data_IF_521808709959
#
_entry.id   IF_521808709959
#
_cell.length_a   1.000
_cell.length_b   1.000
_cell.length_c   1.000
_cell.angle_alpha   90.00
_cell.angle_beta   90.00
_cell.angle_gamma   90.00
#
_symmetry.space_group_name_H-M   'P 1'
#
loop_
_entity.id
_entity.type
_entity.pdbx_description
1 polymer ?
#
# COMPACT_ATOMS: atom_id res chain seq x y z
N UNK A 1 10.20 -34.25 -4.99
CA UNK A 1 11.17 -32.96 -5.04
C UNK A 1 10.47 -31.61 -5.24
N UNK A 2 9.48 -31.27 -5.40
CA UNK A 2 8.26 -30.61 -5.49
C UNK A 2 8.46 -29.21 -4.32
N UNK A 3 8.09 -29.84 -2.94
CA UNK A 3 7.80 -29.11 -1.85
C UNK A 3 8.88 -28.37 -1.45
N UNK A 4 10.17 -29.22 -1.38
CA UNK A 4 11.28 -28.27 -0.27
C UNK A 4 11.39 -27.22 -1.47
N UNK A 5 11.42 -27.32 -2.84
CA UNK A 5 11.43 -26.19 -3.69
C UNK A 5 10.65 -25.10 -3.69
N UNK A 6 9.45 -25.10 -3.53
CA UNK A 6 8.63 -24.02 -2.52
C UNK A 6 8.58 -23.52 -0.91
N UNK A 7 9.31 -24.54 -0.19
CA UNK A 7 9.50 -23.83 1.16
C UNK A 7 10.59 -22.48 0.93
N UNK A 8 11.63 -22.76 0.19
CA UNK A 8 12.67 -22.29 -0.14
C UNK A 8 12.47 -20.69 -0.61
N UNK A 9 11.35 -20.87 -1.45
CA UNK A 9 10.95 -19.53 -2.61
C UNK A 9 10.03 -19.00 -1.60
N UNK A 10 9.33 -19.36 -1.05
CA UNK A 10 8.53 -18.76 0.33
C UNK A 10 9.26 -18.06 1.23
N UNK A 11 10.48 -19.12 2.17
CA UNK A 11 11.19 -18.22 2.91
C UNK A 11 12.02 -17.37 1.93
N UNK A 12 12.49 -16.89 1.25
CA UNK A 12 13.45 -15.73 -0.20
C UNK A 12 12.31 -14.68 0.10
N UNK A 13 10.77 -14.91 -0.03
CA UNK A 13 9.70 -13.80 -0.08
C UNK A 13 9.78 -13.50 1.19
N UNK A 14 9.78 -14.15 2.03
CA UNK A 14 9.66 -13.85 3.52
C UNK A 14 10.26 -12.79 4.14
N UNK A 15 11.65 -12.97 3.83
CA UNK A 15 12.45 -12.28 4.25
C UNK A 15 12.83 -10.81 3.52
N UNK A 16 11.82 -10.36 2.23
CA UNK A 16 11.40 -9.58 1.51
C UNK A 16 10.68 -8.46 2.68
N UNK A 17 9.97 -9.29 3.52
CA UNK A 17 8.64 -7.99 3.91
C UNK A 17 9.60 -7.41 5.22
N UNK A 18 9.14 -6.27 5.77
CA UNK A 18 9.70 -6.39 7.18
C UNK A 18 9.63 -6.72 8.25
N UNK A 19 8.05 -7.58 8.38
CA UNK A 19 7.47 -7.93 9.28
C UNK A 19 8.56 -9.11 9.33
N UNK A 20 9.32 -10.01 8.53
CA UNK A 20 10.11 -10.90 9.22
C UNK A 20 11.75 -10.82 9.13
N UNK A 21 11.74 -9.52 9.25
CA UNK A 21 13.47 -8.84 8.73
C UNK A 21 13.85 -9.34 9.90
N UNK A 22 15.28 -9.82 10.14
CA UNK A 22 16.10 -9.99 10.91
C UNK A 22 15.91 -11.31 11.43
N UNK A 23 15.05 -12.60 10.49
CA UNK A 23 15.14 -13.62 10.94
C UNK A 23 15.70 -14.50 10.39
N UNK A 24 16.01 -16.03 10.85
CA UNK A 24 16.99 -16.78 10.37
C UNK A 24 16.13 -17.82 9.28
N UNK A 25 17.01 -18.22 8.67
CA UNK A 25 16.30 -19.22 7.76
C UNK A 25 15.17 -20.46 8.72
N UNK A 26 16.21 -21.19 9.57
CA UNK A 26 15.43 -21.90 10.77
C UNK A 26 14.09 -21.33 11.44
N UNK A 27 14.24 -20.13 11.58
CA UNK A 27 13.21 -19.34 12.62
C UNK A 27 11.97 -19.38 11.81
N UNK A 28 12.13 -19.20 10.06
CA UNK A 28 10.94 -18.51 9.18
C UNK A 28 10.75 -20.61 9.06
N UNK A 29 11.43 -21.09 8.66
CA UNK A 29 10.92 -22.67 8.67
C UNK A 29 10.04 -23.19 9.59
N UNK A 30 10.38 -22.91 10.98
CA UNK A 30 9.82 -23.04 12.14
C UNK A 30 8.60 -22.84 12.31
N UNK A 31 8.03 -21.14 12.07
CA UNK A 31 7.03 -20.50 11.90
C UNK A 31 6.14 -20.99 10.53
N UNK A 32 6.67 -21.41 9.79
CA UNK A 32 5.37 -22.12 8.27
C UNK A 32 5.60 -23.32 8.31
N UNK A 33 6.05 -23.84 9.71
CA UNK A 33 5.60 -25.13 10.10
C UNK A 33 4.96 -25.64 10.95
N UNK A 34 4.61 -24.54 12.07
CA UNK A 34 3.85 -24.11 12.96
C UNK A 34 2.60 -23.30 13.29
N UNK A 35 2.64 -22.31 11.91
CA UNK A 35 1.43 -21.26 11.72
C UNK A 35 0.47 -21.93 11.09
N UNK A 36 -0.62 -22.19 11.00
CA UNK A 36 -1.91 -22.09 9.53
C UNK A 36 -1.91 -20.82 8.96
N UNK A 37 -0.82 -21.64 7.88
CA UNK A 37 -1.22 -20.57 6.72
C UNK A 37 -2.22 -21.01 5.65
N UNK A 38 -3.46 -19.72 5.32
CA UNK A 38 -4.24 -20.59 4.36
C UNK A 38 -3.83 -19.88 3.14
N UNK A 39 -3.50 -20.79 1.63
CA UNK A 39 -2.52 -20.06 0.61
C UNK A 39 -3.65 -20.06 -0.24
N UNK A 40 -3.91 -19.03 -0.98
CA UNK A 40 -5.09 -18.46 -2.07
C UNK A 40 -4.07 -18.46 -3.30
N UNK A 41 -4.28 -18.58 -4.76
CA UNK A 41 -4.66 -17.86 -5.72
C UNK A 41 -5.39 -17.37 -6.29
N UNK A 42 -4.89 -16.13 -6.93
CA UNK A 42 -5.92 -14.84 -7.39
C UNK A 42 -5.78 -14.82 -8.83
N UNK A 43 -6.59 -15.45 -10.04
CA UNK A 43 -6.35 -14.81 -11.54
C UNK A 43 -6.40 -13.32 -11.08
N UNK A 44 -5.89 -12.78 -13.03
CA UNK A 44 -5.64 -11.47 -13.49
C UNK A 44 -7.04 -11.01 -13.54
N UNK A 45 -7.24 -9.74 -13.16
CA UNK A 45 -8.79 -9.08 -13.19
C UNK A 45 -9.58 -9.19 -11.85
N UNK A 46 -9.41 -10.65 -11.06
CA UNK A 46 -9.78 -10.74 -9.82
C UNK A 46 -9.52 -9.90 -8.62
N UNK A 47 -10.84 -9.73 -7.57
CA UNK A 47 -10.34 -8.80 -6.77
C UNK A 47 -9.92 -9.67 -5.48
N UNK A 48 -8.35 -9.47 -4.76
CA UNK A 48 -8.14 -9.88 -3.48
C UNK A 48 -8.90 -9.76 -2.56
N UNK A 49 -9.19 -8.07 -1.89
CA UNK A 49 -9.90 -7.99 -1.22
C UNK A 49 -10.66 -6.57 -1.78
N UNK A 50 -12.22 -5.93 -0.97
CA UNK A 50 -12.75 -5.17 -1.22
C UNK A 50 -12.40 -4.37 -0.39
N UNK A 51 -13.04 -2.70 -0.45
CA UNK A 51 -12.81 -1.90 0.35
C UNK A 51 -14.39 -2.40 1.20
N UNK A 52 -14.32 -2.03 2.48
CA UNK A 52 -15.37 -2.68 3.75
C UNK A 52 -15.18 -4.09 4.19
N UNK A 53 -14.33 -5.13 2.97
CA UNK A 53 -14.25 -6.21 3.78
C UNK A 53 -13.73 -6.16 5.17
N UNK A 54 -14.20 -6.90 6.02
CA UNK A 54 -13.10 -7.62 7.06
C UNK A 54 -12.08 -8.23 6.96
N UNK A 55 -10.76 -7.73 8.14
CA UNK A 55 -9.41 -7.73 7.71
C UNK A 55 -9.20 -8.61 9.24
N UNK A 56 -9.42 -9.26 10.01
CA UNK A 56 -9.20 -9.99 11.00
C UNK A 56 -8.40 -10.85 10.87
N UNK A 57 -7.37 -10.15 9.64
CA UNK A 57 -6.27 -11.56 9.39
C UNK A 57 -5.20 -10.53 9.14
N UNK A 58 -3.74 -11.34 8.98
CA UNK A 58 -2.56 -10.76 8.57
C UNK A 58 -2.52 -10.94 6.81
N UNK A 59 -2.59 -10.33 6.16
CA UNK A 59 -2.58 -10.62 4.59
C UNK A 59 -1.01 -10.66 3.78
N UNK A 60 -1.05 -11.20 3.09
CA UNK A 60 0.55 -10.80 2.54
C UNK A 60 0.23 -11.58 1.03
N UNK A 61 0.64 -10.34 0.43
CA UNK A 61 0.78 -11.04 -1.19
C UNK A 61 2.02 -11.28 -1.67
N UNK A 62 2.43 -12.60 -1.85
CA UNK A 62 3.60 -13.00 -2.29
C UNK A 62 4.18 -13.70 -2.99
N UNK A 63 3.51 -13.09 -4.10
CA UNK A 63 3.72 -13.20 -5.39
C UNK A 63 2.83 -12.88 -6.53
N UNK A 64 3.15 -12.35 -7.74
CA UNK A 64 2.41 -11.11 -8.89
C UNK A 64 2.63 -9.79 -8.98
N UNK A 65 1.95 -9.70 -9.42
CA UNK A 65 1.10 -7.61 -9.33
C UNK A 65 0.17 -7.47 -9.27
N UNK A 66 -0.80 -6.49 -8.49
CA UNK A 66 -1.61 -6.02 -8.32
C UNK A 66 -1.72 -4.39 -8.43
N UNK A 67 -3.13 -4.27 -8.33
CA UNK A 67 -3.15 -3.00 -7.95
C UNK A 67 -4.21 -2.69 -6.20
N UNK A 68 -4.06 -1.85 -6.00
CA UNK A 68 -4.75 -1.07 -4.90
C UNK A 68 -5.36 0.58 -4.83
N UNK A 69 -7.15 0.73 -4.98
CA UNK A 69 -7.29 1.46 -5.09
C UNK A 69 -8.36 2.02 -4.20
N UNK A 70 -7.87 3.32 -3.44
CA UNK A 70 -8.99 4.28 -2.52
C UNK A 70 -9.43 5.67 -3.10
N UNK A 71 -10.80 5.59 -2.44
CA UNK A 71 -11.65 6.62 -3.04
C UNK A 71 -11.82 8.16 -1.83
N UNK A 72 -11.91 9.08 -1.95
CA UNK A 72 -12.76 9.85 -1.72
C UNK A 72 -13.89 9.58 -0.64
N UNK A 73 -14.09 10.12 0.05
CA UNK A 73 -15.37 10.25 1.32
C UNK A 73 -16.51 10.10 0.14
N UNK A 74 -16.62 11.20 -0.82
CA UNK A 74 -17.56 11.44 -1.59
C UNK A 74 -17.71 10.60 -3.15
N UNK A 75 -16.81 9.87 -3.11
CA UNK A 75 -16.67 8.87 -4.32
C UNK A 75 -16.55 9.89 -5.54
N UNK A 76 -15.65 11.06 -5.18
CA UNK A 76 -15.79 11.98 -6.57
C UNK A 76 -14.54 11.93 -7.42
N UNK A 77 -13.64 11.11 -6.52
CA UNK A 77 -12.58 10.97 -7.01
C UNK A 77 -11.84 9.98 -6.69
N UNK A 78 -10.68 9.16 -7.16
CA UNK A 78 -9.80 8.19 -6.53
C UNK A 78 -8.40 8.18 -6.90
N UNK A 79 -7.40 6.93 -6.17
CA UNK A 79 -6.11 6.71 -6.54
C UNK A 79 -5.81 5.43 -7.03
N UNK A 80 -5.09 5.04 -7.80
CA UNK A 80 -4.81 3.57 -8.14
C UNK A 80 -3.37 3.47 -8.02
N UNK A 81 -2.75 2.85 -7.32
CA UNK A 81 -1.17 2.40 -6.96
C UNK A 81 -0.85 0.81 -7.43
N UNK A 82 0.05 0.95 -8.39
CA UNK A 82 0.60 -0.03 -9.07
C UNK A 82 1.38 -0.75 -7.98
N UNK A 83 1.27 -2.21 -7.54
CA UNK A 83 2.28 -2.72 -6.89
C UNK A 83 3.12 -4.06 -7.41
N UNK A 84 3.76 -4.40 -6.70
CA UNK A 84 4.74 -5.64 -6.94
C UNK A 84 4.38 -6.42 -5.76
N UNK A 85 4.69 -7.83 -5.32
CA UNK A 85 4.71 -8.90 -4.34
C UNK A 85 6.51 -8.75 -4.29
N UNK A 86 7.08 -8.72 -2.87
CA UNK A 86 5.80 -9.24 -1.82
C UNK A 86 5.18 -8.05 -0.98
N UNK A 87 4.05 -7.83 -0.59
CA UNK A 87 3.65 -6.46 0.47
C UNK A 87 2.81 -7.37 1.22
N UNK A 88 2.80 -6.43 1.93
CA UNK A 88 1.59 -6.51 3.44
C UNK A 88 0.21 -5.64 2.98
N UNK A 89 -0.82 -5.93 2.91
CA UNK A 89 -2.35 -5.80 3.05
C UNK A 89 -2.69 -5.01 4.34
N UNK A 90 -2.73 -3.41 4.24
CA UNK A 90 -3.10 -3.13 5.45
C UNK A 90 -3.25 -3.86 6.84
N UNK A 91 -1.60 -3.93 7.32
CA UNK A 91 -1.73 -4.81 8.67
C UNK A 91 -2.24 -3.98 10.12
N UNK A 92 -2.42 -2.92 10.05
CA UNK A 92 -3.53 -2.22 10.82
C UNK A 92 -4.63 -2.18 11.11
N UNK A 93 -5.55 -3.13 10.18
CA UNK A 93 -6.81 -3.84 10.53
C UNK A 93 -6.85 -4.54 10.94
N UNK A 94 -6.06 -5.47 11.02
CA UNK A 94 -5.65 -7.21 11.75
C UNK A 94 -6.32 -6.83 13.04
N UNK A 95 -5.97 -5.50 13.63
CA UNK A 95 -6.13 -5.50 14.73
C UNK A 95 -7.04 -3.50 15.03
N UNK A 96 -7.32 -3.16 16.49
CA UNK A 96 -7.91 -1.72 16.82
C UNK A 96 -9.00 -2.17 16.47
N UNK A 97 -10.00 -1.04 16.81
CA UNK A 97 -11.24 -0.76 16.74
C UNK A 97 -12.41 -1.17 15.22
N UNK A 98 -11.52 -0.37 14.35
CA UNK A 98 -12.00 -0.73 12.76
C UNK A 98 -11.07 -2.37 11.77
N UNK A 99 -11.97 -3.10 11.96
CA UNK A 99 -11.22 -4.49 11.37
C UNK A 99 -12.00 -4.34 10.34
N UNK A 100 -11.50 -3.76 9.02
CA UNK A 100 -12.10 -3.34 7.55
C UNK A 100 -11.20 -3.18 6.49
N UNK A 101 -10.76 -3.46 5.42
CA UNK A 101 -10.22 -2.79 4.90
C UNK A 101 -10.58 -1.44 4.08
N UNK A 102 -9.90 -0.06 4.20
CA UNK A 102 -10.33 0.87 3.65
C UNK A 102 -9.78 1.20 2.21
N UNK A 103 -9.24 0.37 1.91
CA UNK A 103 -9.10 0.27 0.12
C UNK A 103 -9.12 -1.17 -0.12
N UNK A 104 -9.58 -1.14 -1.46
CA UNK A 104 -9.96 -2.62 -2.44
C UNK A 104 -8.32 -3.05 -3.11
N UNK A 105 -8.26 -4.46 -3.55
CA UNK A 105 -7.08 -4.78 -4.47
C UNK A 105 -7.69 -5.36 -5.28
N UNK A 106 -6.76 -5.09 -6.28
CA UNK A 106 -7.25 -6.41 -7.37
C UNK A 106 -5.89 -6.68 -8.40
N UNK A 107 -6.02 -7.94 -8.49
CA UNK A 107 -4.51 -8.75 -9.11
C UNK A 107 -4.91 -8.26 -10.92
N UNK A 108 -3.52 -7.69 -10.81
CA UNK A 108 -3.09 -7.47 -12.31
C UNK A 108 -2.68 -8.54 -13.09
N UNK A 109 -2.25 -9.29 -12.78
CA UNK A 109 -1.41 -10.71 -13.00
C UNK A 109 -1.67 -11.61 -11.89
N UNK A 110 -1.35 -13.19 -12.21
CA UNK A 110 -1.63 -14.23 -11.85
C UNK A 110 -1.11 -13.85 -9.90
N UNK A 111 -1.62 -13.57 -8.56
CA UNK A 111 -1.42 -13.57 -7.55
C UNK A 111 -1.07 -14.71 -6.45
N UNK A 112 -0.08 -15.17 -5.88
CA UNK A 112 -0.41 -16.06 -4.58
C UNK A 112 -0.03 -15.04 -3.26
N UNK A 113 -1.50 -15.52 -2.70
CA UNK A 113 -1.77 -14.59 -1.12
C UNK A 113 -1.12 -15.87 -0.16
N UNK A 114 -0.56 -15.03 1.18
CA UNK A 114 -0.47 -16.00 2.45
C UNK A 114 -1.81 -15.15 3.29
N UNK A 115 -2.19 -15.88 3.83
CA UNK A 115 -2.79 -15.35 4.94
C UNK A 115 -2.87 -15.87 6.00
N UNK A 116 -2.43 -15.15 7.29
CA UNK A 116 -2.20 -15.26 8.75
C UNK A 116 -3.38 -15.13 9.44
N UNK A 117 -4.47 -15.93 10.00
CA UNK A 117 -5.60 -15.54 10.97
C UNK A 117 -5.80 -14.75 11.98
N UNK A 118 -6.33 -14.25 12.99
CA UNK A 118 -6.12 -13.17 14.36
C UNK A 118 -5.03 -14.51 15.08
N UNK A 119 -6.23 -15.43 15.32
CA UNK A 119 -5.48 -15.96 15.97
C UNK A 119 -4.03 -16.60 16.50
N UNK A 120 -3.07 -17.14 15.06
CA UNK A 120 -2.45 -17.42 14.76
C UNK A 120 -1.09 -16.38 14.71
N UNK A 121 -1.74 -15.41 14.39
CA UNK A 121 -1.29 -13.76 14.18
C UNK A 121 -0.74 -13.79 15.83
N UNK A 122 -1.72 -13.71 16.90
CA UNK A 122 -1.44 -13.80 17.94
C UNK A 122 -0.57 -14.59 18.70
N UNK A 123 -0.57 -16.09 18.33
CA UNK A 123 0.56 -17.01 18.65
C UNK A 123 1.85 -16.37 18.39
N UNK A 124 2.03 -16.03 16.90
CA UNK A 124 2.88 -15.55 16.45
C UNK A 124 3.92 -14.92 17.23
N UNK A 125 2.87 -13.50 17.29
CA UNK A 125 3.15 -12.57 18.33
C UNK A 125 3.99 -12.79 19.70
N UNK A 126 3.25 -13.57 20.57
CA UNK A 126 3.75 -14.84 21.72
C UNK A 126 5.23 -15.51 21.84
N UNK A 127 5.41 -16.38 20.54
CA UNK A 127 6.33 -17.08 20.37
C UNK A 127 7.54 -16.39 19.59
N UNK A 128 7.03 -15.51 18.62
CA UNK A 128 8.40 -14.94 18.25
C UNK A 128 9.18 -13.61 18.98
N UNK A 129 9.97 -13.20 19.62
CA UNK A 129 10.23 -12.04 19.95
C UNK A 129 10.71 -11.15 18.90
N UNK A 130 10.77 -11.04 18.09
CA UNK A 130 11.75 -10.60 16.33
C UNK A 130 10.43 -9.90 15.44
N UNK A 131 9.31 -11.20 14.92
CA UNK A 131 8.57 -10.64 14.50
C UNK A 131 7.49 -9.67 15.44
N UNK A 132 7.17 -9.62 16.63
CA UNK A 132 6.17 -8.45 17.81
C UNK A 132 7.10 -7.74 17.15
N UNK A 133 8.26 -7.04 17.52
CA UNK A 133 8.80 -5.91 17.34
C UNK A 133 8.94 -5.48 15.88
N UNK A 134 9.13 -6.11 14.89
CA UNK A 134 8.80 -5.71 13.77
C UNK A 134 7.60 -5.27 13.50
N UNK A 135 6.16 -6.04 13.91
CA UNK A 135 5.32 -6.03 13.75
C UNK A 135 5.13 -4.86 14.85
N UNK A 136 5.53 -4.22 16.10
CA UNK A 136 5.34 -2.96 16.53
C UNK A 136 6.15 -1.63 15.95
N UNK A 137 7.06 -1.90 15.05
CA UNK A 137 7.98 -0.86 14.39
C UNK A 137 6.96 -0.58 13.54
N UNK A 138 6.74 -1.43 12.75
CA UNK A 138 5.41 -1.42 11.25
C UNK A 138 4.40 -0.47 12.19
N UNK A 139 3.56 -0.88 12.77
CA UNK A 139 2.46 0.10 13.34
C UNK A 139 2.64 1.48 13.86
N UNK A 140 4.31 1.84 14.82
CA UNK A 140 4.39 2.98 15.50
C UNK A 140 4.85 3.45 14.30
N UNK A 141 5.41 3.35 13.26
CA UNK A 141 6.25 4.30 12.15
C UNK A 141 5.35 4.93 11.71
N UNK A 142 4.25 3.72 10.84
CA UNK A 142 2.92 4.44 10.40
C UNK A 142 1.88 5.64 11.11
N UNK A 143 2.22 5.34 12.17
CA UNK A 143 1.33 6.45 13.37
C UNK A 143 2.36 7.62 13.35
N UNK A 144 3.35 7.58 13.60
CA UNK A 144 4.87 8.98 13.44
C UNK A 144 3.90 9.47 12.31
N UNK A 145 4.43 8.92 11.30
CA UNK A 145 4.13 9.22 9.56
C UNK A 145 2.79 10.25 9.67
N UNK A 146 2.13 9.55 10.21
CA UNK A 146 0.43 10.01 10.42
C UNK A 146 0.98 11.71 11.53
N UNK A 147 0.79 11.44 12.03
CA UNK A 147 1.19 12.44 12.97
C UNK A 147 1.80 13.71 12.73
N UNK A 148 3.01 13.27 11.87
CA UNK A 148 4.37 14.35 11.53
C UNK A 148 3.58 15.15 10.44
N UNK A 149 2.54 14.57 9.77
CA UNK A 149 2.17 15.18 8.65
C UNK A 149 1.20 16.38 8.82
N UNK A 150 0.25 16.17 10.03
CA UNK A 150 0.03 17.13 10.40
C UNK A 150 0.84 18.52 11.03
N UNK A 151 2.21 18.10 11.45
CA UNK A 151 3.01 19.27 11.93
C UNK A 151 4.17 19.65 10.95
N UNK A 152 3.65 19.22 9.00
CA UNK A 152 4.39 19.44 8.71
C UNK A 152 4.53 21.16 8.26
N UNK A 153 5.55 21.56 7.73
CA UNK A 153 5.34 23.11 6.92
C UNK A 153 4.26 23.42 6.36
N UNK A 154 3.91 24.60 6.01
CA UNK A 154 2.54 24.66 4.83
C UNK A 154 3.38 25.01 4.02
N UNK A 155 2.78 24.24 2.28
CA UNK A 155 3.39 24.62 1.08
C UNK A 155 3.68 25.50 0.93
N UNK A 156 5.03 25.98 -0.08
CA UNK A 156 5.20 27.44 -0.02
C UNK A 156 4.27 28.19 -1.34
N UNK A 157 4.05 27.12 -2.31
CA UNK A 157 3.46 27.58 -3.23
C UNK A 157 1.98 26.58 -3.72
N UNK A 158 1.89 26.56 -5.19
CA UNK A 158 1.04 25.92 -5.51
C UNK A 158 1.52 25.11 -6.19
N UNK A 159 3.00 24.81 -6.54
CA UNK A 159 3.61 23.04 -6.87
C UNK A 159 3.96 22.49 -5.47
N UNK A 160 3.84 23.17 -4.54
CA UNK A 160 4.71 22.33 -3.21
C UNK A 160 2.84 22.06 -2.75
N UNK A 161 1.75 22.95 -3.06
CA UNK A 161 0.39 22.40 -2.32
C UNK A 161 -0.06 21.01 -3.16
N UNK A 162 0.18 21.27 -4.51
CA UNK A 162 -0.29 20.38 -5.29
C UNK A 162 0.73 18.97 -4.99
N UNK A 163 1.53 18.59 -5.47
CA UNK A 163 2.56 17.76 -4.92
C UNK A 163 2.54 17.20 -3.09
N UNK A 164 2.29 17.80 -2.55
CA UNK A 164 1.66 17.74 -1.04
C UNK A 164 0.46 17.38 -1.14
N UNK A 165 -0.77 17.37 -1.85
CA UNK A 165 -2.15 16.86 -1.83
C UNK A 165 -1.73 15.21 -2.56
N UNK A 166 -1.18 15.34 -3.90
CA UNK A 166 -0.94 13.86 -4.30
C UNK A 166 -0.27 12.83 -3.33
N UNK A 167 0.65 13.34 -2.84
CA UNK A 167 1.57 12.70 -2.04
C UNK A 167 0.75 12.04 -0.95
N UNK A 168 -0.05 12.87 0.12
CA UNK A 168 -0.89 12.57 1.26
C UNK A 168 -2.33 11.26 0.88
N UNK A 169 -2.74 11.57 -0.24
CA UNK A 169 -2.84 10.23 -0.62
C UNK A 169 -2.77 9.24 -1.25
N UNK A 170 -1.49 8.85 -1.58
CA UNK A 170 -0.44 7.68 -1.68
C UNK A 170 -0.52 6.66 -0.33
N UNK A 171 -0.57 5.63 -0.29
CA UNK A 171 -0.03 4.59 0.86
C UNK A 171 1.23 3.93 0.45
N UNK A 172 1.50 3.84 -0.22
CA UNK A 172 2.97 3.90 -0.85
C UNK A 172 3.75 4.58 -1.72
N UNK A 173 4.76 5.24 -1.19
CA UNK A 173 5.57 6.64 -1.19
C UNK A 173 6.05 6.32 -2.70
N UNK A 174 6.13 5.07 -3.40
CA UNK A 174 6.98 4.88 -4.51
C UNK A 174 6.31 4.27 -5.84
N UNK A 175 7.00 4.23 -6.89
CA UNK A 175 6.26 3.81 -7.94
C UNK A 175 5.23 4.53 -8.79
N UNK A 176 4.20 3.45 -9.34
CA UNK A 176 3.58 4.14 -10.64
C UNK A 176 1.83 4.30 -9.88
N UNK A 177 1.55 5.79 -9.94
CA UNK A 177 -0.22 5.50 -9.42
C UNK A 177 -0.74 6.82 -10.54
N UNK A 178 -1.92 6.32 -10.31
CA UNK A 178 -3.29 7.00 -11.46
C UNK A 178 -3.92 7.61 -10.38
N UNK A 179 -4.03 8.75 -10.95
CA UNK A 179 -4.98 10.23 -9.46
C UNK A 179 -6.66 10.16 -10.99
N UNK A 180 -7.43 9.58 -10.46
CA UNK A 180 -8.38 9.81 -11.34
C UNK A 180 -9.19 11.38 -10.29
N UNK A 181 -9.06 12.43 -11.14
CA UNK A 181 -9.85 13.16 -10.26
C UNK A 181 -10.47 14.71 -11.95
N UNK A 182 -11.51 15.05 -11.31
CA UNK A 182 -11.61 16.13 -12.47
C UNK A 182 -10.93 17.79 -11.91
N UNK A 183 -10.52 18.15 -13.06
CA UNK A 183 -9.75 19.17 -12.65
C UNK A 183 -10.48 20.70 -12.20
N UNK A 184 -11.95 20.81 -12.16
CA UNK A 184 -13.08 21.21 -11.18
C UNK A 184 -12.81 20.74 -9.40
N UNK A 185 -12.72 19.78 -9.61
CA UNK A 185 -12.78 19.36 -8.11
C UNK A 185 -10.86 19.37 -7.47
N UNK A 186 -10.01 19.02 -8.11
CA UNK A 186 -9.07 19.37 -8.36
C UNK A 186 -8.49 21.00 -7.55
N UNK A 187 -9.21 21.30 -8.52
CA UNK A 187 -9.22 23.02 -7.99
C UNK A 187 -9.83 23.52 -6.68
N UNK A 188 -10.89 22.74 -6.61
CA UNK A 188 -11.73 22.96 -5.23
C UNK A 188 -10.83 22.26 -4.07
N UNK A 189 -10.30 20.91 -4.31
CA UNK A 189 -9.24 20.65 -2.72
C UNK A 189 -8.10 21.66 -3.00
N UNK A 190 -7.63 22.31 -3.77
CA UNK A 190 -6.26 23.07 -3.62
C UNK A 190 -7.13 24.87 -3.17
N UNK A 191 -8.02 24.72 -2.98
CA UNK A 191 -8.70 26.50 -2.56
C UNK A 191 -7.84 27.39 -3.45
N UNK A 192 -8.48 27.09 -4.87
CA UNK A 192 -7.57 28.10 -6.41
C UNK A 192 -8.31 27.71 -7.32
N UNK A 193 -7.69 28.33 -8.70
CA UNK A 193 -8.54 28.70 -9.60
C UNK A 193 -7.84 27.59 -10.52
N UNK A 194 -9.01 26.84 -11.49
CA UNK A 194 -8.67 26.00 -12.13
C UNK A 194 -7.48 26.27 -12.92
N UNK A 195 -7.46 27.23 -13.82
CA UNK A 195 -6.46 27.93 -14.49
C UNK A 195 -4.80 28.05 -13.98
N UNK A 196 -5.12 27.99 -12.66
CA UNK A 196 -3.45 27.92 -11.89
C UNK A 196 -3.31 26.65 -11.23
N UNK A 197 -4.54 25.82 -11.36
CA UNK A 197 -4.07 24.45 -11.43
C UNK A 197 -3.82 23.37 -12.57
N UNK A 198 -4.08 24.12 -13.69
CA UNK A 198 -4.06 24.03 -14.97
C UNK A 198 -2.30 24.27 -15.45
N UNK A 199 -1.84 25.19 -15.33
CA UNK A 199 -0.14 26.32 -15.21
C UNK A 199 0.49 25.12 -14.42
N UNK A 200 -0.16 24.71 -13.30
CA UNK A 200 0.67 23.99 -12.53
C UNK A 200 1.35 22.62 -13.21
N UNK A 201 -0.26 21.95 -13.02
CA UNK A 201 -0.13 20.58 -13.33
C UNK A 201 1.17 20.34 -15.10
N UNK A 202 0.75 21.50 -16.04
CA UNK A 202 1.68 21.44 -17.12
C UNK A 202 3.09 22.22 -17.40
N UNK A 203 3.62 22.51 -15.60
CA UNK A 203 4.90 22.10 -15.45
C UNK A 203 5.37 21.16 -15.10
N UNK A 204 4.76 20.46 -14.15
CA UNK A 204 5.35 19.15 -13.36
C UNK A 204 5.13 17.88 -14.69
N UNK A 205 4.25 18.20 -15.98
CA UNK A 205 4.19 17.28 -17.22
C UNK A 205 5.75 17.80 -17.63
N UNK A 206 5.73 19.31 -18.28
CA UNK A 206 6.78 19.40 -18.44
C UNK A 206 8.26 18.96 -17.93
N UNK A 207 8.38 18.78 -16.28
CA UNK A 207 9.46 18.42 -16.30
C UNK A 207 9.92 16.29 -16.35
N UNK A 208 8.41 15.98 -16.76
CA UNK A 208 8.70 14.90 -16.99
C UNK A 208 8.08 14.27 -15.59
N UNK A 209 7.52 14.77 -14.62
CA UNK A 209 7.15 13.68 -13.35
C UNK A 209 6.03 13.16 -13.49
N UNK A 210 4.68 13.68 -14.31
CA UNK A 210 3.14 13.33 -14.18
C UNK A 210 2.71 13.57 -16.22
N UNK A 211 1.47 12.53 -16.31
CA UNK A 211 1.44 13.15 -17.54
C UNK A 211 -0.50 13.52 -17.08
N UNK A 212 -0.89 14.73 -17.94
CA UNK A 212 -2.58 14.97 -17.68
C UNK A 212 -3.40 14.16 -18.81
N UNK A 213 -4.45 13.15 -18.22
CA UNK A 213 -5.34 13.18 -19.26
C UNK A 213 -6.46 13.32 -18.99
N UNK A 214 -7.63 13.28 -19.61
CA UNK A 214 -9.40 13.35 -19.07
C UNK A 214 -9.80 12.98 -18.80
N UNK A 215 -9.73 13.80 -16.86
CA UNK A 215 -9.66 13.40 -15.58
C UNK A 215 -9.05 12.35 -14.84
N UNK A 216 -8.11 12.72 -15.19
CA UNK A 216 -7.01 11.62 -14.97
C UNK A 216 -5.34 12.41 -15.11
N UNK A 217 -4.69 12.38 -13.43
CA UNK A 217 -3.05 12.15 -13.70
C UNK A 217 -2.36 10.96 -13.63
N UNK A 218 -1.28 10.63 -14.45
CA UNK A 218 -0.44 9.52 -14.44
C UNK A 218 0.52 10.15 -13.82
N UNK A 219 1.23 9.37 -13.14
CA UNK A 219 2.39 9.39 -12.23
C UNK A 219 3.76 8.51 -12.31
N UNK A 220 3.76 8.15 -12.98
CA UNK A 220 5.18 6.86 -13.24
C UNK A 220 6.09 6.94 -12.11
N UNK A 221 6.63 7.82 -11.52
CA UNK A 221 7.34 7.71 -9.97
C UNK A 221 7.34 8.83 -9.59
N UNK A 222 6.29 8.02 -8.41
CA UNK A 222 5.64 9.14 -7.23
C UNK A 222 6.16 9.50 -6.50
N UNK A 223 7.80 8.69 -5.90
CA UNK A 223 9.10 9.52 -5.61
C UNK A 223 9.68 10.54 -6.27
N UNK A 224 9.84 10.93 -7.28
CA UNK A 224 10.24 12.42 -8.18
C UNK A 224 9.35 13.06 -7.57
N UNK A 225 8.28 12.87 -7.03
CA UNK A 225 7.37 14.28 -6.91
C UNK A 225 7.86 15.07 -6.35
N UNK A 226 8.96 14.91 -5.31
CA UNK A 226 9.73 15.02 -3.84
C UNK A 226 10.90 15.84 -4.47
N UNK A 227 11.78 15.66 -5.44
CA UNK A 227 12.64 16.57 -6.26
C UNK A 227 12.15 17.92 -7.14
#
# INVERSE_FOLDING_TARGET
>A
MTAVNTDLAIISTLRQLPLFMGMSDMELKEILARVKCLYRKVGPGEPIVSQGDRSGSLWMVVGGTFTTIAYSADYDYSVTEYLHAPALLQIECAFGWQQRFTRSYKAEAPCNLMIISKTELQQLCSDSLIFRINLLNILSTSLQKSRMAVWANAPKDMRDRLVHFLLSHFEYPAGHKVFKIRMERLAEELHTSRLTVSNTLRALAADGLLSVGRGSLDIPAAQRLRD
#
